data_IF_472192487906
#
_entry.id   IF_472192487906
#
_cell.length_a   1.000
_cell.length_b   1.000
_cell.length_c   1.000
_cell.angle_alpha   90.00
_cell.angle_beta   90.00
_cell.angle_gamma   90.00
#
_symmetry.space_group_name_H-M   'P 1'
#
loop_
_entity.id
_entity.type
_entity.pdbx_description
1 polymer ?
#
# COMPACT_ATOMS: atom_id res chain seq x y z
N UNK A 1 -62.87 44.58 8.79
CA UNK A 1 -62.93 43.60 7.86
C UNK A 1 -61.39 42.94 8.62
N UNK A 2 -61.60 41.86 9.08
CA UNK A 2 -60.70 41.28 10.21
C UNK A 2 -59.80 40.12 9.06
N UNK A 3 -58.53 40.70 8.80
CA UNK A 3 -57.47 39.46 8.30
C UNK A 3 -57.39 38.14 8.62
N UNK A 4 -57.89 37.34 7.97
CA UNK A 4 -57.28 35.99 8.69
C UNK A 4 -55.85 35.24 7.39
N UNK A 5 -55.12 35.24 7.72
CA UNK A 5 -53.61 34.72 7.25
C UNK A 5 -53.73 33.41 8.11
N UNK A 6 -53.78 32.72 7.36
CA UNK A 6 -53.77 31.32 7.95
C UNK A 6 -52.35 30.84 7.21
N UNK A 7 -51.40 30.74 8.35
CA UNK A 7 -49.93 30.01 8.23
C UNK A 7 -50.42 28.93 7.99
N UNK A 8 -50.22 27.84 7.57
CA UNK A 8 -49.90 26.06 8.02
C UNK A 8 -48.62 25.82 7.67
N UNK A 9 -47.73 25.53 8.57
CA UNK A 9 -46.14 24.83 8.47
C UNK A 9 -46.38 24.33 7.12
N UNK A 10 -45.31 24.29 6.53
CA UNK A 10 -43.63 24.19 6.48
C UNK A 10 -43.75 22.29 7.26
N UNK A 11 -44.40 21.67 6.72
CA UNK A 11 -44.21 20.18 6.73
C UNK A 11 -43.61 19.22 4.97
N UNK A 12 -43.38 19.77 4.55
CA UNK A 12 -42.56 18.96 3.40
C UNK A 12 -40.83 18.87 3.83
N UNK A 13 -40.93 18.55 4.84
CA UNK A 13 -39.83 17.49 4.97
C UNK A 13 -39.31 16.56 4.22
N UNK A 14 -38.93 17.10 2.90
CA UNK A 14 -38.33 16.09 1.57
C UNK A 14 -38.27 15.11 1.90
N UNK A 15 -38.80 14.38 1.59
CA UNK A 15 -39.13 12.71 2.00
C UNK A 15 -38.00 12.38 0.91
N UNK A 16 -36.21 11.87 1.56
CA UNK A 16 -35.33 11.76 1.32
C UNK A 16 -35.49 9.57 0.66
N UNK A 17 -35.62 9.84 -0.85
CA UNK A 17 -35.83 8.52 -1.20
C UNK A 17 -34.42 7.80 -0.97
N UNK A 18 -34.57 6.79 0.08
CA UNK A 18 -33.23 6.13 0.65
C UNK A 18 -33.24 4.92 0.05
N UNK A 19 -33.98 4.77 -0.95
CA UNK A 19 -33.46 3.15 -2.28
C UNK A 19 -32.58 3.87 -3.11
N UNK A 20 -32.22 4.55 -4.02
CA UNK A 20 -31.70 4.98 -4.58
C UNK A 20 -29.78 5.27 -3.51
N UNK A 21 -30.36 5.52 -2.42
CA UNK A 21 -28.59 6.14 -1.27
C UNK A 21 -28.46 4.75 -1.06
N UNK A 22 -29.00 3.56 -0.99
CA UNK A 22 -28.78 2.45 -0.36
C UNK A 22 -27.96 1.54 -1.36
N UNK A 23 -28.59 1.83 -2.88
CA UNK A 23 -28.09 1.31 -4.24
C UNK A 23 -26.56 1.95 -4.36
N UNK A 24 -26.17 3.47 -4.16
CA UNK A 24 -24.92 3.54 -4.20
C UNK A 24 -23.85 3.29 -3.10
N UNK A 25 -24.76 3.15 -2.01
CA UNK A 25 -23.77 2.35 -0.97
C UNK A 25 -23.36 1.14 -1.11
N UNK A 26 -23.83 0.33 -1.78
CA UNK A 26 -23.72 -1.00 -2.16
C UNK A 26 -22.80 -1.31 -3.13
N UNK A 27 -22.97 -0.86 -4.23
CA UNK A 27 -22.56 -0.74 -5.73
C UNK A 27 -20.53 -0.58 -4.93
N UNK A 28 -20.97 0.63 -3.85
CA UNK A 28 -19.46 1.13 -3.31
C UNK A 28 -18.67 0.01 -2.65
N UNK A 29 -19.32 -0.45 -1.95
CA UNK A 29 -18.58 -1.38 -0.90
C UNK A 29 -18.30 -2.56 -1.88
N UNK A 30 -19.53 -2.79 -2.77
CA UNK A 30 -18.91 -4.56 -3.76
C UNK A 30 -17.70 -3.88 -4.81
N UNK A 31 -17.71 -2.65 -5.01
CA UNK A 31 -16.33 -2.25 -5.56
C UNK A 31 -15.11 -2.26 -4.25
N UNK A 32 -15.39 -1.90 -3.50
CA UNK A 32 -14.09 -2.08 -2.41
C UNK A 32 -13.73 -3.30 -2.14
N UNK A 33 -14.65 -3.83 -2.28
CA UNK A 33 -14.26 -5.38 -1.66
C UNK A 33 -13.78 -6.14 -2.74
N UNK A 34 -14.55 -6.20 -4.36
CA UNK A 34 -13.81 -7.07 -5.43
C UNK A 34 -12.14 -5.94 -5.77
N UNK A 35 -11.81 -4.66 -5.89
CA UNK A 35 -11.11 -3.92 -5.90
C UNK A 35 -9.98 -4.44 -4.75
N UNK A 36 -9.83 -4.91 -3.69
CA UNK A 36 -8.97 -5.64 -3.25
C UNK A 36 -9.09 -7.11 -3.32
N UNK A 37 -7.90 -6.46 -4.63
CA UNK A 37 -7.45 -8.10 -5.58
C UNK A 37 -5.98 -7.92 -4.96
N UNK A 38 -5.35 -9.19 -4.33
CA UNK A 38 -4.21 -9.45 -3.85
C UNK A 38 -3.26 -8.32 -4.26
N UNK A 39 -2.78 -7.47 -3.52
CA UNK A 39 -0.94 -7.09 -3.42
C UNK A 39 -0.71 -8.45 -3.52
N UNK A 40 0.02 -8.85 -4.19
CA UNK A 40 1.21 -10.47 -3.74
C UNK A 40 2.32 -9.30 -3.70
N UNK A 41 2.55 -8.80 -2.85
CA UNK A 41 4.23 -8.44 -2.78
C UNK A 41 5.06 -9.38 -3.29
N UNK A 42 5.59 -9.36 -4.57
CA UNK A 42 6.63 -10.02 -4.96
C UNK A 42 8.24 -10.13 -3.93
N UNK A 43 7.84 -10.25 -2.94
CA UNK A 43 8.94 -10.29 -2.10
C UNK A 43 8.95 -11.34 -1.41
N UNK A 44 9.80 -12.19 -1.27
CA UNK A 44 10.50 -13.16 -0.14
C UNK A 44 9.71 -12.98 1.14
N UNK A 45 9.54 -13.46 1.82
CA UNK A 45 9.47 -13.29 3.15
C UNK A 45 10.54 -13.17 4.27
N UNK A 46 10.82 -12.11 4.37
CA UNK A 46 11.85 -11.51 5.16
C UNK A 46 11.25 -11.42 6.73
N UNK A 47 12.10 -12.78 7.15
CA UNK A 47 11.91 -12.06 8.66
C UNK A 47 13.25 -11.57 8.80
N UNK A 48 12.57 -10.05 9.11
CA UNK A 48 13.49 -9.05 9.50
C UNK A 48 13.22 -9.63 11.48
N UNK A 49 14.62 -9.72 11.54
CA UNK A 49 14.66 -9.55 13.25
C UNK A 49 14.80 -8.12 13.76
N UNK A 50 13.65 -8.43 14.89
CA UNK A 50 13.59 -6.95 15.91
C UNK A 50 14.87 -6.78 16.47
N UNK A 51 15.25 -5.43 15.82
CA UNK A 51 16.44 -5.18 16.41
C UNK A 51 16.77 -4.72 18.12
N UNK A 52 17.16 -6.02 18.82
CA UNK A 52 17.75 -6.04 19.87
C UNK A 52 19.11 -4.73 20.14
N UNK A 53 18.53 -3.00 20.46
CA UNK A 53 19.44 -2.11 20.32
C UNK A 53 19.91 -1.73 18.92
N UNK A 54 19.98 -0.09 19.12
CA UNK A 54 20.68 0.66 17.88
C UNK A 54 22.05 0.72 18.14
N UNK A 55 22.94 -0.55 18.16
CA UNK A 55 24.19 -0.72 18.21
C UNK A 55 24.50 -0.19 16.78
N UNK A 56 25.12 0.82 16.29
CA UNK A 56 25.39 1.79 15.60
C UNK A 56 26.32 0.23 14.62
N UNK A 57 25.49 -0.01 13.94
CA UNK A 57 26.59 -0.82 13.17
C UNK A 57 27.42 0.01 12.26
N UNK A 58 28.55 -0.59 12.76
CA UNK A 58 29.47 0.32 11.50
C UNK A 58 28.68 -0.02 10.09
N UNK A 59 28.07 1.32 9.05
CA UNK A 59 27.59 0.78 7.78
C UNK A 59 28.90 0.50 6.83
N UNK A 60 29.29 -1.06 6.88
CA UNK A 60 30.01 -1.36 5.48
C UNK A 60 28.69 -2.36 4.49
N UNK A 61 28.26 -0.98 4.13
CA UNK A 61 27.98 -1.05 2.39
C UNK A 61 28.40 -1.96 1.61
N UNK A 62 27.71 -2.70 1.53
CA UNK A 62 27.98 -3.72 0.38
C UNK A 62 27.52 -3.25 -1.54
N UNK A 63 28.03 -2.65 -2.25
CA UNK A 63 27.44 -2.08 -3.67
C UNK A 63 27.86 -2.99 -4.53
N UNK A 64 26.78 -4.14 -4.89
CA UNK A 64 26.57 -5.09 -5.94
C UNK A 64 25.86 -4.63 -6.69
N UNK A 65 25.83 -4.54 -8.12
CA UNK A 65 25.66 -4.23 -9.27
C UNK A 65 25.22 -5.44 -10.20
N UNK A 66 23.54 -5.10 -10.57
CA UNK A 66 23.12 -6.48 -11.36
C UNK A 66 22.87 -6.04 -12.97
N UNK A 67 23.53 -6.37 -13.81
CA UNK A 67 23.24 -5.79 -15.01
C UNK A 67 21.65 -6.95 -16.34
N UNK A 68 21.09 -6.27 -16.68
CA UNK A 68 20.04 -6.58 -17.66
C UNK A 68 20.36 -7.87 -18.38
N UNK A 69 21.72 -8.31 -18.25
CA UNK A 69 22.36 -9.35 -19.14
C UNK A 69 22.63 -10.86 -17.96
N UNK A 70 22.31 -10.53 -16.91
CA UNK A 70 22.36 -11.21 -15.42
C UNK A 70 23.78 -11.00 -14.94
N UNK A 71 24.86 -10.51 -15.07
CA UNK A 71 26.14 -10.18 -15.04
C UNK A 71 25.94 -9.63 -13.25
N UNK A 72 26.81 -9.79 -12.41
CA UNK A 72 27.02 -9.35 -11.55
C UNK A 72 28.43 -8.85 -10.90
N UNK A 73 27.83 -7.58 -10.54
CA UNK A 73 29.81 -6.73 -10.60
C UNK A 73 29.55 -6.01 -9.19
N UNK A 74 30.98 -6.07 -9.09
CA UNK A 74 31.55 -5.67 -7.17
C UNK A 74 32.45 -4.78 -7.61
N UNK A 75 32.63 -3.59 -7.30
CA UNK A 75 33.85 -2.73 -7.15
C UNK A 75 34.56 -2.74 -8.94
N UNK A 76 33.93 -2.73 -10.20
CA UNK A 76 33.94 -2.73 -11.21
C UNK A 76 34.51 -4.29 -12.12
N UNK A 77 34.73 -4.94 -11.03
CA UNK A 77 34.42 -6.52 -11.65
C UNK A 77 33.56 -7.09 -11.75
N UNK A 78 33.20 -7.97 -12.66
CA UNK A 78 32.33 -8.72 -12.91
C UNK A 78 32.86 -10.43 -12.27
N UNK A 79 31.73 -10.38 -11.04
CA UNK A 79 31.73 -11.55 -9.90
C UNK A 79 31.24 -12.83 -10.36
N UNK A 80 30.16 -12.83 -10.99
CA UNK A 80 29.13 -13.79 -10.94
C UNK A 80 28.40 -13.67 -10.25
N UNK A 81 27.28 -14.67 -9.83
CA UNK A 81 26.15 -15.06 -8.61
C UNK A 81 26.91 -15.96 -7.64
N UNK A 82 27.93 -17.00 -8.13
CA UNK A 82 28.74 -17.85 -7.60
C UNK A 82 30.01 -16.52 -6.63
N UNK A 83 29.96 -15.57 -7.36
CA UNK A 83 31.05 -15.16 -6.34
C UNK A 83 30.81 -14.17 -4.93
N UNK A 84 29.26 -13.68 -5.12
CA UNK A 84 28.37 -12.43 -4.51
C UNK A 84 28.87 -13.85 -2.62
N UNK A 85 28.93 -14.87 -2.23
CA UNK A 85 28.76 -15.24 -0.84
C UNK A 85 30.38 -15.23 -0.52
N UNK A 86 31.65 -15.32 -1.47
CA UNK A 86 33.00 -14.84 -0.74
C UNK A 86 33.10 -13.46 -0.63
N UNK A 87 32.55 -12.23 -1.53
CA UNK A 87 32.60 -11.09 -1.18
C UNK A 87 31.76 -10.72 0.33
N UNK A 88 30.44 -11.22 0.77
CA UNK A 88 29.82 -10.97 1.27
C UNK A 88 30.27 -11.68 2.88
N UNK A 89 30.58 -12.96 3.12
CA UNK A 89 31.39 -13.38 3.97
C UNK A 89 32.66 -13.16 4.49
N UNK A 90 33.36 -12.11 3.96
CA UNK A 90 34.53 -11.81 4.26
C UNK A 90 34.27 -10.25 4.81
N UNK A 91 33.79 -9.74 5.12
CA UNK A 91 32.83 -8.52 6.28
C UNK A 91 32.23 -9.17 7.31
#
# INVERSE_FOLDING_TARGET
MRARRSITDTDEAMDINISPLIDMVFILLIFFIVTTVFVEETGVEVEKPEAASAAQLDKNSILIAVTSKGQVVYGGKEIGVNGVRAIVRRL
#
